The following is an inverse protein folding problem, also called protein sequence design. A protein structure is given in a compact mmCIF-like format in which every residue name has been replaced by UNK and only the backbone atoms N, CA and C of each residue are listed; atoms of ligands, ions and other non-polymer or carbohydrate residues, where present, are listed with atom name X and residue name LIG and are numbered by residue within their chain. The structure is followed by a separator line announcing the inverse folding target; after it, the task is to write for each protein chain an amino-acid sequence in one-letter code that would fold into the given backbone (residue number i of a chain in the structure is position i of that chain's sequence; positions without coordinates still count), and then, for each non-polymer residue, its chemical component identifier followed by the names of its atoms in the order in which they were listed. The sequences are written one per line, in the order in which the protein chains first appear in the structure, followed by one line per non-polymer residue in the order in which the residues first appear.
data_IF_133492236111
#
_entry.id   IF_133492236111
#
_cell.length_a   1.000
_cell.length_b   1.000
_cell.length_c   1.000
_cell.angle_alpha   90.00
_cell.angle_beta   90.00
_cell.angle_gamma   90.00
#
_symmetry.space_group_name_H-M   'P 1'
#
loop_
_entity.id
_entity.type
_entity.pdbx_description
1 polymer ?
#
# COMPACT_ATOMS: atom_id res chain seq x y z
N UNK A 1 0.36 11.79 8.60
CA UNK A 1 0.63 10.41 7.62
C UNK A 1 1.88 10.40 6.66
N UNK A 2 2.45 9.74 7.31
CA UNK A 2 3.47 9.24 6.39
C UNK A 2 3.15 8.57 4.87
N UNK A 3 4.22 10.04 4.03
CA UNK A 3 3.27 9.28 2.19
C UNK A 3 3.32 7.66 1.92
N UNK A 4 4.48 6.63 2.41
CA UNK A 4 4.29 5.89 2.77
C UNK A 4 2.97 4.57 2.45
N UNK A 5 2.27 5.09 3.41
CA UNK A 5 0.60 4.63 3.20
C UNK A 5 -0.54 5.34 2.20
N UNK A 6 0.69 5.58 1.08
CA UNK A 6 -0.68 7.16 0.13
C UNK A 6 -0.67 6.15 -0.59
N UNK A 7 -0.39 5.46 -1.46
CA UNK A 7 -0.73 4.66 -2.64
C UNK A 7 -1.71 3.44 -2.29
N UNK A 8 -2.44 2.95 -1.76
CA UNK A 8 -4.04 2.47 -1.48
C UNK A 8 -5.06 3.53 -1.00
N UNK A 9 -5.13 4.74 -0.55
CA UNK A 9 -5.59 5.68 -0.59
C UNK A 9 -6.81 6.46 -1.97
N UNK A 10 -7.78 6.09 -1.88
CA UNK A 10 -8.51 6.59 -3.39
C UNK A 10 -8.75 8.12 -2.78
N UNK A 11 -8.36 9.10 -3.94
CA UNK A 11 -8.92 10.42 -3.28
C UNK A 11 -10.02 10.45 -4.38
N UNK A 12 -11.29 11.55 -3.70
CA UNK A 12 -12.73 11.21 -4.41
C UNK A 12 -12.50 12.67 -5.02
N UNK A 13 -13.14 13.18 -5.80
CA UNK A 13 -13.60 14.29 -6.17
C UNK A 13 -13.58 15.08 -6.07
N UNK A 14 -14.39 15.62 -5.17
CA UNK A 14 -14.64 16.56 -4.19
C UNK A 14 -13.13 16.90 -3.61
N UNK A 15 -12.25 16.06 -3.03
CA UNK A 15 -11.03 16.58 -2.84
C UNK A 15 -9.72 17.31 -3.63
N UNK A 16 -10.43 16.70 -5.16
CA UNK A 16 -9.37 17.29 -6.15
C UNK A 16 -10.09 18.69 -6.39
N UNK A 17 -11.41 18.60 -6.81
CA UNK A 17 -11.83 19.95 -7.06
C UNK A 17 -11.31 21.01 -5.36
N UNK A 18 -11.60 20.88 -4.03
CA UNK A 18 -10.91 21.39 -3.55
C UNK A 18 -9.57 22.01 -3.78
N UNK A 19 -8.47 20.85 -4.07
CA UNK A 19 -7.39 21.19 -3.87
C UNK A 19 -7.05 22.21 -5.42
N UNK A 20 -7.79 21.85 -6.57
CA UNK A 20 -7.88 22.95 -7.41
C UNK A 20 -8.11 24.51 -7.01
N UNK A 21 -9.64 24.92 -6.44
CA UNK A 21 -10.12 25.87 -5.87
C UNK A 21 -8.82 26.46 -5.16
N UNK A 22 -7.86 25.98 -4.45
CA UNK A 22 -6.74 26.16 -3.54
C UNK A 22 -5.79 26.71 -4.10
N UNK A 23 -5.59 25.92 -5.10
CA UNK A 23 -4.53 26.45 -6.03
C UNK A 23 -4.56 27.46 -7.07
N UNK A 24 -6.02 27.90 -7.18
CA UNK A 24 -6.97 28.98 -7.74
C UNK A 24 -6.50 30.41 -7.18
N UNK A 25 -6.98 30.09 -5.53
CA UNK A 25 -6.95 31.32 -4.87
C UNK A 25 -5.62 31.52 -4.66
N UNK A 26 -4.67 30.42 -4.18
CA UNK A 26 -3.19 30.67 -3.58
C UNK A 26 -3.17 31.86 -5.22
N UNK A 27 -2.78 31.33 -6.00
CA UNK A 27 -2.13 32.17 -7.35
C UNK A 27 -3.10 33.36 -7.88
N UNK A 28 -4.48 33.72 -7.87
CA UNK A 28 -5.23 34.38 -8.29
C UNK A 28 -5.36 35.67 -7.12
N UNK A 29 -5.92 35.13 -6.05
CA UNK A 29 -6.25 36.48 -5.04
C UNK A 29 -5.32 36.33 -4.20
N UNK A 30 -4.46 35.59 -3.51
CA UNK A 30 -2.90 36.04 -2.45
C UNK A 30 -2.02 36.45 -3.97
N UNK A 31 -1.49 36.13 -5.04
CA UNK A 31 -0.27 36.47 -5.87
C UNK A 31 0.59 35.33 -5.27
N UNK A 32 0.25 34.36 -4.60
CA UNK A 32 1.50 33.19 -4.23
C UNK A 32 1.51 32.69 -5.19
N UNK A 33 3.11 32.08 -5.91
CA UNK A 33 3.01 31.28 -7.19
C UNK A 33 3.23 29.82 -7.06
N UNK A 34 2.54 29.08 -7.37
CA UNK A 34 2.44 27.59 -6.95
C UNK A 34 3.88 26.91 -6.97
N UNK A 35 4.19 26.03 -5.81
CA UNK A 35 5.35 25.09 -6.02
C UNK A 35 5.44 24.20 -6.44
N UNK A 36 6.77 23.39 -6.72
CA UNK A 36 6.80 22.38 -7.20
C UNK A 36 6.20 21.28 -6.28
N UNK A 37 6.19 21.54 -5.08
CA UNK A 37 5.05 20.43 -3.49
C UNK A 37 3.73 20.79 -4.20
N UNK A 38 3.25 22.03 -4.24
CA UNK A 38 1.63 22.28 -4.98
C UNK A 38 1.47 21.71 -6.31
N UNK A 39 2.27 21.46 -7.28
CA UNK A 39 1.96 20.44 -8.20
C UNK A 39 1.97 18.94 -7.87
N UNK A 40 3.15 18.58 -7.10
CA UNK A 40 2.68 17.13 -6.74
C UNK A 40 1.81 16.43 -6.22
N UNK A 41 1.36 17.37 -5.32
CA UNK A 41 0.36 17.26 -4.27
C UNK A 41 -0.91 17.05 -5.13
N UNK A 42 -1.05 18.33 -6.23
CA UNK A 42 -2.23 18.10 -7.30
C UNK A 42 -1.97 16.94 -8.33
N UNK A 43 -1.30 16.85 -8.74
CA UNK A 43 -1.11 15.56 -9.79
C UNK A 43 -1.13 14.62 -9.06
N UNK A 44 -0.94 14.10 -7.83
CA UNK A 44 -0.92 13.10 -6.79
C UNK A 44 -2.61 12.66 -6.37
N UNK A 45 -3.21 14.01 -6.51
CA UNK A 45 -4.50 13.61 -5.78
C UNK A 45 -5.49 13.54 -7.27
N UNK A 46 -5.25 14.27 -8.22
CA UNK A 46 -6.01 13.87 -9.78
C UNK A 46 -5.61 12.26 -10.21
N UNK A 47 -4.73 12.05 -9.89
CA UNK A 47 -3.82 10.54 -10.14
C UNK A 47 -4.86 9.50 -9.31
N UNK A 48 -4.77 9.51 -7.90
CA UNK A 48 -5.51 8.65 -7.60
C UNK A 48 -7.08 8.84 -7.10
N UNK A 49 -7.47 9.92 -8.01
CA UNK A 49 -8.72 10.14 -8.58
C UNK A 49 -9.54 9.36 -9.79
N UNK A 50 -8.34 9.15 -10.25
CA UNK A 50 -8.60 8.79 -11.63
C UNK A 50 -8.83 9.53 -12.71
N UNK A 51 -8.77 10.78 -12.43
CA UNK A 51 -9.28 11.82 -13.08
C UNK A 51 -7.70 12.33 -14.38
N UNK A 52 -7.42 11.28 -15.08
CA UNK A 52 -5.94 11.20 -16.07
C UNK A 52 -5.87 12.36 -17.15
N UNK A 53 -6.83 12.89 -17.69
CA UNK A 53 -6.70 13.97 -17.97
C UNK A 53 -6.25 15.33 -17.56
N UNK A 54 -6.95 14.80 -15.99
CA UNK A 54 -6.14 16.63 -15.21
C UNK A 54 -4.79 16.71 -14.72
N UNK A 55 -4.34 14.95 -14.44
CA UNK A 55 -2.85 14.65 -13.80
C UNK A 55 -2.08 15.00 -15.00
N UNK A 56 -2.41 14.54 -16.53
CA UNK A 56 -1.58 15.07 -17.48
C UNK A 56 -1.24 16.35 -17.96
N UNK A 57 -2.10 17.60 -17.64
CA UNK A 57 -2.53 19.01 -17.29
C UNK A 57 -1.87 19.83 -16.83
N UNK A 58 -1.67 19.12 -15.29
CA UNK A 58 -0.94 19.42 -13.94
C UNK A 58 1.08 19.16 -14.83
N UNK A 59 0.74 17.73 -14.91
CA UNK A 59 2.21 17.34 -16.19
C UNK A 59 2.87 18.53 -17.07
N UNK A 60 1.76 18.45 -17.46
CA UNK A 60 2.20 19.59 -19.02
C UNK A 60 2.56 21.06 -18.36
N UNK A 61 1.61 21.59 -17.08
CA UNK A 61 2.05 23.01 -16.24
C UNK A 61 3.88 22.80 -15.68
N UNK A 62 3.52 21.98 -14.90
CA UNK A 62 4.20 21.24 -14.37
C UNK A 62 5.96 21.69 -15.41
N UNK A 63 5.79 21.35 -16.57
CA UNK A 63 6.79 20.96 -17.23
C UNK A 63 7.12 22.43 -18.02
N UNK A 64 6.19 23.10 -18.35
CA UNK A 64 6.29 24.21 -19.02
C UNK A 64 6.61 25.26 -18.04
N UNK A 65 6.26 25.50 -16.96
CA UNK A 65 7.29 26.58 -15.36
C UNK A 65 8.58 25.80 -15.87
N UNK A 66 9.04 24.59 -16.26
CA UNK A 66 10.47 24.71 -15.73
C UNK A 66 10.67 23.39 -14.75
N UNK A 67 9.94 23.24 -13.97
CA UNK A 67 9.71 22.94 -12.58
C UNK A 67 10.97 21.40 -13.04
N UNK A 68 11.50 21.19 -12.05
CA UNK A 68 12.44 19.61 -11.96
C UNK A 68 11.73 18.58 -11.47
N UNK A 69 11.79 17.87 -11.96
CA UNK A 69 11.00 16.01 -11.30
C UNK A 69 12.06 15.99 -10.23
N UNK A 70 11.32 15.84 -9.17
CA UNK A 70 11.80 14.84 -7.54
C UNK A 70 11.61 13.24 -7.79
N UNK A 71 12.06 12.78 -6.86
CA UNK A 71 11.40 11.58 -6.31
C UNK A 71 10.18 11.00 -6.44
N UNK A 72 9.43 11.83 -5.20
CA UNK A 72 8.26 12.27 -5.63
C UNK A 72 7.03 11.84 -6.62
N UNK A 73 7.43 12.56 -7.75
CA UNK A 73 6.96 13.31 -8.51
C UNK A 73 6.73 11.68 -9.68
N UNK A 74 8.21 11.15 -10.02
CA UNK A 74 8.73 9.86 -10.66
C UNK A 74 7.84 8.95 -9.51
N UNK A 75 7.66 9.01 -8.87
CA UNK A 75 6.95 7.76 -8.13
C UNK A 75 5.27 7.85 -8.43
N UNK A 76 4.83 9.31 -8.10
CA UNK A 76 3.83 9.46 -8.31
C UNK A 76 3.59 8.79 -10.17
N UNK A 77 4.50 9.49 -11.09
CA UNK A 77 4.17 8.80 -12.37
C UNK A 77 3.96 7.64 -12.61
N UNK A 78 4.72 6.62 -12.08
CA UNK A 78 4.87 5.36 -12.13
C UNK A 78 3.63 4.52 -11.17
N UNK A 79 3.60 5.57 -10.53
CA UNK A 79 1.78 5.13 -10.08
C UNK A 79 0.41 5.52 -11.35
N UNK A 80 0.60 6.25 -11.46
CA UNK A 80 -0.29 7.05 -12.62
C UNK A 80 -0.24 6.23 -13.51
N UNK A 81 0.99 5.54 -14.15
CA UNK A 81 0.54 4.37 -15.48
C UNK A 81 0.49 3.30 -15.13
N UNK A 82 0.09 2.66 -13.66
CA UNK A 82 -0.23 1.80 -13.62
C UNK A 82 -1.40 1.77 -13.41
N UNK A 83 -2.23 3.21 -12.95
CA UNK A 83 -3.45 2.94 -12.55
C UNK A 83 -4.00 3.06 -14.25
N UNK A 84 -3.74 3.58 -15.42
CA UNK A 84 -3.90 3.59 -16.54
C UNK A 84 -4.02 1.83 -17.43
N UNK A 85 -3.33 1.11 -16.23
CA UNK A 85 -2.57 0.06 -16.90
C UNK A 85 -1.53 0.34 -17.90
N UNK A 86 -0.55 0.68 -18.21
CA UNK A 86 0.47 1.26 -18.84
C UNK A 86 1.71 0.47 -18.72
N UNK A 87 1.98 -0.20 -18.99
CA UNK A 87 3.28 -1.32 -18.17
C UNK A 87 4.30 -0.67 -18.95
N UNK A 88 4.36 -0.06 -20.48
CA UNK A 88 5.25 0.57 -20.61
C UNK A 88 5.50 2.08 -20.22
N UNK A 89 4.82 2.98 -19.91
CA UNK A 89 4.78 3.86 -19.07
C UNK A 89 5.89 3.53 -17.42
N UNK A 90 5.16 2.65 -17.28
CA UNK A 90 5.51 2.67 -15.65
C UNK A 90 7.16 1.91 -15.88
N UNK A 91 7.61 1.30 -16.66
CA UNK A 91 8.82 0.70 -17.05
C UNK A 91 9.98 2.07 -17.74
N UNK A 92 9.00 2.95 -18.36
CA UNK A 92 9.44 4.40 -18.70
C UNK A 92 9.61 5.64 -17.67
N UNK A 93 8.69 5.58 -17.01
CA UNK A 93 8.90 6.63 -15.48
C UNK A 93 9.68 6.52 -14.73
N UNK A 94 10.08 4.77 -14.09
CA UNK A 94 11.07 3.93 -13.30
C UNK A 94 12.53 4.12 -13.99
N UNK A 95 12.93 4.14 -15.33
CA UNK A 95 14.03 4.16 -16.32
C UNK A 95 14.81 6.00 -16.09
N UNK A 96 13.61 6.68 -16.54
CA UNK A 96 14.16 7.99 -16.29
C UNK A 96 13.81 8.85 -14.86
N UNK A 97 13.26 8.07 -13.98
CA UNK A 97 13.49 8.26 -12.32
C UNK A 97 15.44 8.00 -12.30
N UNK A 98 15.44 6.59 -12.96
CA UNK A 98 17.42 6.27 -12.52
C UNK A 98 17.79 7.07 -13.04
N UNK A 99 17.93 7.40 -14.13
CA UNK A 99 18.54 8.56 -15.06
C UNK A 99 18.98 9.77 -14.24
N UNK A 100 17.72 10.27 -14.05
CA UNK A 100 17.85 11.76 -13.67
C UNK A 100 18.81 11.18 -12.35
N UNK A 101 19.15 10.55 -11.56
CA UNK A 101 19.75 10.02 -10.45
C UNK A 101 19.04 10.43 -8.86
N UNK A 102 17.88 9.81 -9.32
CA UNK A 102 16.98 9.73 -7.51
C UNK A 102 17.51 8.87 -7.13
N UNK A 103 17.20 8.21 -5.87
CA UNK A 103 17.58 7.03 -5.43
C UNK A 103 16.27 6.54 -5.27
N UNK A 104 16.18 5.24 -5.68
CA UNK A 104 15.35 4.38 -5.45
C UNK A 104 15.46 3.51 -4.00
N UNK A 105 14.36 3.39 -3.45
CA UNK A 105 14.22 2.96 -1.94
C UNK A 105 12.88 2.02 -1.70
N UNK A 106 12.57 1.33 -0.89
CA UNK A 106 11.81 0.22 -0.90
C UNK A 106 9.96 0.90 -1.00
N UNK A 107 9.97 2.10 -0.77
CA UNK A 107 8.88 2.96 -1.42
C UNK A 107 8.59 2.92 -2.56
N UNK A 108 9.83 3.77 -3.52
CA UNK A 108 9.87 3.39 -5.16
C UNK A 108 9.59 1.75 -5.23
N UNK A 109 10.18 0.72 -4.75
CA UNK A 109 10.37 -0.55 -5.44
C UNK A 109 8.82 -1.21 -4.76
N UNK A 110 7.87 -0.64 -3.83
CA UNK A 110 6.62 -0.92 -3.84
C UNK A 110 5.40 -0.69 -4.72
N UNK A 111 5.85 0.85 -5.01
CA UNK A 111 5.08 1.35 -6.06
C UNK A 111 5.20 0.56 -7.44
N UNK A 112 6.47 0.22 -7.71
CA UNK A 112 6.63 -0.28 -8.87
C UNK A 112 6.22 -1.51 -9.03
N UNK A 113 6.16 -2.66 -7.90
CA UNK A 113 5.38 -3.83 -7.49
C UNK A 113 3.96 -3.75 -8.04
N UNK A 114 3.29 -2.62 -7.08
CA UNK A 114 1.84 -2.54 -7.32
C UNK A 114 1.65 -2.37 -8.50
N UNK A 115 2.19 -1.62 -9.52
CA UNK A 115 1.94 -0.77 -10.71
C UNK A 115 2.33 -1.53 -11.74
N UNK A 116 3.22 -2.76 -11.33
CA UNK A 116 3.31 -3.93 -12.57
C UNK A 116 1.96 -5.10 -12.13
N UNK A 117 1.36 -5.04 -10.95
CA UNK A 117 0.59 -6.23 -10.44
C UNK A 117 -0.86 -5.59 -11.27
N UNK A 118 -0.80 -4.17 -10.89
CA UNK A 118 -2.05 -3.49 -11.74
C UNK A 118 -2.06 -3.79 -13.17
N UNK A 119 -1.12 -3.73 -13.56
CA UNK A 119 -1.18 -4.11 -15.05
C UNK A 119 -1.41 -5.64 -15.76
N UNK A 120 -1.53 -6.12 -14.62
CA UNK A 120 -1.39 -7.75 -14.91
C UNK A 120 -0.23 -8.27 -15.31
N UNK A 121 1.16 -7.68 -14.69
CA UNK A 121 2.76 -7.97 -14.94
C UNK A 121 3.07 -9.01 -13.99
N UNK A 122 2.23 -10.24 -13.60
CA UNK A 122 2.91 -10.57 -12.15
C UNK A 122 4.09 -10.76 -12.16
N UNK A 123 5.15 -11.51 -13.34
CA UNK A 123 6.34 -11.83 -12.87
C UNK A 123 7.61 -10.64 -13.14
N UNK A 124 7.01 -9.72 -14.00
CA UNK A 124 7.68 -8.00 -13.65
C UNK A 124 7.55 -8.19 -12.09
N UNK A 125 6.55 -7.99 -11.34
CA UNK A 125 6.18 -7.70 -9.90
C UNK A 125 6.99 -8.76 -9.46
N UNK A 126 6.80 -9.96 -9.52
CA UNK A 126 7.95 -10.94 -8.56
C UNK A 126 9.27 -10.73 -8.62
N UNK A 127 9.73 -10.63 -10.14
CA UNK A 127 11.25 -10.21 -10.11
C UNK A 127 11.79 -8.82 -9.61
N UNK A 128 11.03 -8.20 -9.77
CA UNK A 128 11.49 -7.02 -9.04
C UNK A 128 11.58 -6.95 -7.21
N UNK A 129 10.50 -8.10 -6.75
CA UNK A 129 10.60 -8.26 -5.74
C UNK A 129 11.85 -9.05 -5.38
N UNK A 130 11.94 -10.51 -5.80
CA UNK A 130 13.13 -11.24 -5.80
C UNK A 130 14.41 -10.43 -5.60
N UNK A 131 14.22 -9.33 -6.29
CA UNK A 131 15.42 -8.40 -6.27
C UNK A 131 15.99 -7.77 -5.00
N UNK A 132 14.73 -7.20 -4.29
CA UNK A 132 14.58 -6.74 -3.15
C UNK A 132 14.67 -7.47 -2.10
N UNK A 133 14.80 -8.79 -2.13
CA UNK A 133 14.63 -10.09 -1.19
C UNK A 133 16.38 -10.09 -0.78
N UNK A 134 17.22 -9.93 -2.38
CA UNK A 134 18.53 -10.53 -2.40
C UNK A 134 19.14 -9.37 -1.44
N UNK A 135 18.83 -8.05 -1.95
CA UNK A 135 19.46 -6.91 -1.66
C UNK A 135 19.62 -7.45 0.03
N UNK A 136 18.79 -8.16 0.86
CA UNK A 136 18.85 -7.92 2.34
C UNK A 136 19.35 -8.84 3.21
N UNK A 137 19.60 -10.41 1.96
CA UNK A 137 20.25 -11.60 2.32
C UNK A 137 21.89 -11.17 3.10
N UNK A 138 22.72 -10.07 2.99
CA UNK A 138 23.77 -9.91 3.09
C UNK A 138 23.97 -8.99 4.98
N UNK A 139 22.77 -7.86 5.26
CA UNK A 139 22.67 -7.08 6.15
C UNK A 139 21.96 -8.21 7.70
N UNK A 140 22.29 -7.27 8.56
CA UNK A 140 21.38 -7.40 9.42
C UNK A 140 20.47 -6.60 9.95
N UNK A 141 18.89 -7.56 10.31
CA UNK A 141 17.49 -6.91 9.85
C UNK A 141 17.71 -5.77 11.20
N UNK A 142 17.30 -4.35 10.37
CA UNK A 142 17.31 -3.06 10.81
C UNK A 142 16.20 -3.32 11.77
N UNK A 143 16.76 -2.41 13.31
CA UNK A 143 15.75 -2.24 13.82
C UNK A 143 13.82 -1.68 13.51
N UNK A 144 12.68 -1.89 14.33
CA UNK A 144 11.48 -1.15 13.96
C UNK A 144 11.90 0.74 13.91
N UNK A 145 11.98 0.41 12.59
CA UNK A 145 11.64 1.62 11.80
C UNK A 145 10.58 2.73 12.75
N UNK A 146 11.11 3.59 13.53
CA UNK A 146 10.15 4.25 14.63
C UNK A 146 10.63 5.45 13.64
N UNK A 147 8.99 6.39 13.96
CA UNK A 147 9.50 8.31 13.35
C UNK A 147 10.44 8.91 13.27
N UNK A 148 11.85 8.78 13.93
CA UNK A 148 13.19 9.41 14.16
C UNK A 148 13.63 8.55 13.27
N UNK A 149 13.80 7.20 12.82
CA UNK A 149 14.63 6.64 12.33
C UNK A 149 14.53 6.94 10.56
N UNK A 150 13.42 7.17 10.42
CA UNK A 150 12.33 7.04 9.29
C UNK A 150 12.85 8.39 8.48
N UNK A 151 12.83 9.94 9.56
CA UNK A 151 13.46 10.96 9.11
C UNK A 151 15.28 11.03 8.76
N UNK A 152 15.73 10.17 9.59
CA UNK A 152 17.02 10.23 9.29
C UNK A 152 17.72 9.39 8.29
N UNK A 153 16.79 8.36 7.24
CA UNK A 153 17.36 7.59 6.36
C UNK A 153 16.70 8.53 5.36
N UNK A 154 15.43 9.28 5.23
CA UNK A 154 15.24 10.22 4.41
C UNK A 154 16.29 11.54 3.94
N UNK A 155 16.67 11.56 5.38
CA UNK A 155 17.59 12.84 5.16
C UNK A 155 19.10 12.13 4.47
N UNK A 156 19.62 11.22 4.74
CA UNK A 156 20.56 10.58 3.94
C UNK A 156 20.14 9.38 2.40
N UNK A 157 18.95 9.61 2.18
CA UNK A 157 18.95 9.28 0.77
C UNK A 157 18.62 10.59 -0.21
N UNK A 158 18.44 12.20 0.59
CA UNK A 158 18.17 13.11 -0.05
C UNK A 158 19.25 13.51 -0.03
N UNK A 159 20.38 13.47 0.84
CA UNK A 159 22.10 13.88 0.43
C UNK A 159 22.27 13.25 -0.56
N UNK A 160 21.92 11.30 -0.82
CA UNK A 160 22.61 10.84 -1.89
C UNK A 160 21.99 11.10 -3.09
N UNK A 161 20.92 11.28 -3.42
CA UNK A 161 20.25 12.18 -4.70
C UNK A 161 20.98 13.07 -4.83
N UNK A 162 20.77 14.42 -3.87
CA UNK A 162 21.68 15.64 -4.15
C UNK A 162 23.09 15.26 -4.61
N UNK A 163 23.72 14.52 -3.69
CA UNK A 163 25.64 14.73 -4.31
C UNK A 163 25.41 13.63 -5.64
N UNK A 164 24.64 12.69 -5.80
CA UNK A 164 24.14 11.83 -6.88
C UNK A 164 23.90 12.45 -8.39
N UNK A 165 22.95 13.47 -8.05
CA UNK A 165 23.10 14.49 -9.45
C UNK A 165 24.11 15.43 -9.72
N UNK A 166 25.40 15.55 -8.62
CA UNK A 166 26.11 16.67 -8.90
C UNK A 166 27.18 15.43 -9.51
N UNK A 167 27.23 14.53 -8.83
CA UNK A 167 28.69 13.45 -9.19
C UNK A 167 28.19 12.10 -9.73
N UNK A 168 27.78 12.18 -10.89
CA UNK A 168 26.91 10.58 -11.78
C UNK A 168 27.70 9.57 -11.40
N UNK A 169 29.22 9.67 -11.08
CA UNK A 169 30.07 8.20 -11.03
C UNK A 169 29.72 7.59 -9.51
N UNK A 170 29.32 8.76 -8.58
CA UNK A 170 28.83 8.33 -6.75
C UNK A 170 27.71 7.01 -6.75
N UNK A 171 26.21 7.36 -8.07
CA UNK A 171 24.92 6.85 -8.36
C UNK A 171 25.05 5.93 -7.59
N UNK A 172 25.81 4.67 -8.35
CA UNK A 172 25.81 3.28 -8.04
C UNK A 172 26.32 3.11 -6.78
N UNK A 173 27.32 3.32 -6.03
CA UNK A 173 27.63 3.74 -4.53
C UNK A 173 26.40 3.75 -3.83
N UNK A 174 25.96 4.93 -4.25
CA UNK A 174 24.59 4.84 -2.86
C UNK A 174 23.60 4.30 -3.15
N UNK A 175 23.21 3.92 -4.54
CA UNK A 175 21.94 3.02 -5.13
C UNK A 175 22.01 1.98 -4.15
N UNK A 176 23.52 1.17 -4.36
CA UNK A 176 23.94 -0.20 -3.42
C UNK A 176 23.46 0.01 -2.25
N UNK A 177 23.95 1.41 -1.59
CA UNK A 177 23.97 1.83 0.08
C UNK A 177 22.38 1.64 0.76
N UNK A 178 21.68 1.51 -0.33
CA UNK A 178 19.90 2.08 -0.24
C UNK A 178 19.22 -0.16 0.18
N UNK A 179 19.64 0.00 1.47
CA UNK A 179 19.71 -1.23 1.99
C UNK A 179 17.27 -1.05 1.91
N UNK A 180 17.34 -2.17 0.53
CA UNK A 180 16.27 -2.40 0.14
C UNK A 180 15.66 -4.05 1.51
N UNK A 181 14.33 -3.65 2.08
CA UNK A 181 13.78 -4.68 2.73
C UNK A 181 12.28 -4.84 2.58
N UNK A 182 12.01 -5.62 2.36
CA UNK A 182 10.57 -6.06 2.49
C UNK A 182 10.10 -5.28 3.53
N UNK A 183 8.83 -4.86 3.72
CA UNK A 183 7.80 -4.32 4.96
C UNK A 183 6.65 -4.73 4.71
N UNK A 184 6.02 -4.64 5.88
CA UNK A 184 4.68 -4.27 6.16
C UNK A 184 3.64 -4.04 4.71
N UNK A 185 4.24 -3.05 3.77
CA UNK A 185 3.53 -2.41 2.97
C UNK A 185 3.99 -3.55 1.57
N UNK A 186 4.69 -4.13 1.54
CA UNK A 186 5.41 -4.66 0.67
C UNK A 186 4.55 -6.13 0.31
N UNK A 187 4.37 -6.88 1.59
CA UNK A 187 3.38 -7.62 1.91
C UNK A 187 2.05 -7.62 1.58
N UNK A 188 1.13 -6.45 2.50
CA UNK A 188 -0.13 -5.48 1.69
C UNK A 188 -0.29 -5.76 0.57
N UNK A 189 0.89 -5.70 -0.22
CA UNK A 189 0.49 -5.57 -1.39
C UNK A 189 0.42 -6.72 -2.42
N UNK A 190 0.83 -7.61 -2.01
CA UNK A 190 1.50 -9.03 -2.67
C UNK A 190 0.54 -9.60 -2.35
N UNK A 191 -0.22 -9.97 -0.64
CA UNK A 191 -0.95 -10.79 -0.10
C UNK A 191 -2.51 -10.13 -0.80
N UNK A 192 -2.55 -9.05 -0.89
CA UNK A 192 -4.35 -8.43 -1.45
C UNK A 192 -4.16 -8.78 -2.97
N UNK A 193 -2.79 -8.85 -3.72
CA UNK A 193 -3.41 -8.93 -5.36
C UNK A 193 -3.54 -11.05 -5.18
N UNK A 194 -2.42 -11.59 -4.63
CA UNK A 194 -2.16 -13.11 -4.97
C UNK A 194 -3.83 -13.40 -4.45
N UNK A 195 -3.70 -12.69 -3.36
CA UNK A 195 -4.89 -13.69 -2.28
C UNK A 195 -6.21 -13.11 -2.57
N UNK A 196 -7.19 -12.03 -2.56
CA UNK A 196 -7.87 -11.06 -3.05
C UNK A 196 -8.70 -11.51 -4.42
N UNK A 197 -7.43 -10.92 -4.73
CA UNK A 197 -7.85 -10.72 -6.36
C UNK A 197 -7.83 -12.22 -7.53
N UNK A 198 -6.94 -12.43 -7.28
CA UNK A 198 -6.45 -13.80 -8.09
C UNK A 198 -6.37 -15.58 -7.17
N UNK A 199 -6.77 -15.33 -5.72
CA UNK A 199 -7.37 -16.06 -4.97
C UNK A 199 -5.59 -17.64 -4.91
N UNK A 200 -4.56 -17.13 -5.36
CA UNK A 200 -3.72 -17.74 -5.01
C UNK A 200 -3.50 -17.70 -3.62
N UNK A 201 -3.54 -18.98 -3.09
CA UNK A 201 -3.23 -19.10 -1.31
C UNK A 201 -2.03 -19.43 -1.21
N UNK A 202 -1.26 -20.59 -2.26
CA UNK A 202 0.08 -21.14 -1.97
C UNK A 202 0.93 -19.53 -2.11
N UNK A 203 0.82 -18.95 -2.73
CA UNK A 203 1.67 -17.41 -2.84
C UNK A 203 1.14 -16.75 -1.37
N UNK A 204 0.35 -16.89 -1.27
CA UNK A 204 -0.43 -15.96 0.35
C UNK A 204 0.78 -16.41 1.20
N UNK A 205 0.46 -18.19 1.60
CA UNK A 205 1.30 -18.56 2.16
C UNK A 205 2.84 -18.93 2.22
N UNK A 206 3.50 -18.68 1.18
CA UNK A 206 4.62 -18.30 1.35
C UNK A 206 5.04 -16.80 1.59
N UNK A 207 4.01 -15.60 1.28
CA UNK A 207 4.42 -14.87 1.80
C UNK A 207 4.07 -14.56 3.48
N UNK A 208 3.03 -14.48 3.51
CA UNK A 208 3.12 -14.95 5.38
C UNK A 208 4.45 -15.82 5.91
N UNK A 209 5.36 -16.90 5.74
CA UNK A 209 6.40 -17.24 6.12
C UNK A 209 7.31 -16.59 5.63
N UNK A 210 7.42 -15.92 4.29
CA UNK A 210 8.49 -15.00 4.50
C UNK A 210 8.69 -13.66 5.36
N UNK A 211 7.22 -13.42 5.83
CA UNK A 211 7.25 -12.33 6.78
C UNK A 211 8.02 -12.25 7.45
N UNK A 212 7.61 -13.85 8.19
CA UNK A 212 8.29 -14.42 9.68
C UNK A 212 9.61 -14.33 9.75
N UNK A 213 10.44 -14.58 8.21
CA UNK A 213 12.24 -14.97 7.99
C UNK A 213 12.33 -13.20 7.79
N UNK A 214 11.46 -12.58 7.89
CA UNK A 214 12.19 -10.85 7.59
C UNK A 214 11.54 -9.99 8.76
N UNK A 215 11.45 -10.99 9.70
CA UNK A 215 10.77 -10.62 10.94
C UNK A 215 9.76 -8.81 10.87
N UNK A 216 8.55 -9.20 9.69
CA UNK A 216 7.64 -8.48 9.81
C UNK A 216 6.92 -8.66 10.69
N UNK A 217 5.97 -7.70 11.79
CA UNK A 217 5.01 -8.57 12.15
C UNK A 217 3.71 -9.02 11.21
N UNK A 218 2.85 -9.19 11.99
CA UNK A 218 1.59 -9.51 12.02
C UNK A 218 0.94 -8.46 12.40
N UNK A 219 0.15 -7.82 11.28
CA UNK A 219 -0.51 -6.52 11.45
C UNK A 219 -2.02 -6.52 11.03
N UNK A 220 -3.02 -5.83 11.43
CA UNK A 220 -4.61 -5.93 11.36
C UNK A 220 -5.07 -5.67 9.65
N UNK A 221 -3.65 -5.19 8.85
CA UNK A 221 -4.31 -4.88 7.67
C UNK A 221 -3.82 -6.35 6.63
N UNK A 222 -2.88 -7.27 7.25
CA UNK A 222 -3.25 -8.58 7.23
C UNK A 222 -3.71 -9.72 6.95
N UNK A 223 -4.32 -9.73 8.38
CA UNK A 223 -5.78 -10.30 8.41
C UNK A 223 -6.87 -9.95 8.26
N UNK A 224 -6.97 -8.70 7.45
CA UNK A 224 -8.27 -8.19 7.39
C UNK A 224 -8.27 -8.00 5.42
N UNK A 225 -6.72 -8.61 4.52
CA UNK A 225 -6.32 -8.99 3.36
C UNK A 225 -6.88 -10.30 3.52
N UNK A 226 -6.62 -11.12 4.10
CA UNK A 226 -6.91 -12.59 4.52
C UNK A 226 -8.66 -13.13 4.87
N UNK A 227 -8.92 -12.49 5.57
CA UNK A 227 -10.42 -12.87 5.73
C UNK A 227 -11.44 -12.16 4.47
N UNK A 228 -11.07 -10.87 3.42
CA UNK A 228 -11.69 -10.37 2.38
C UNK A 228 -11.04 -11.62 1.66
N UNK A 229 -10.17 -12.57 1.64
CA UNK A 229 -9.18 -12.89 0.55
C UNK A 229 -10.77 -14.59 0.37
N UNK A 230 -10.78 -14.94 2.01
CA UNK A 230 -11.85 -16.49 2.59
C UNK A 230 -13.05 -15.96 2.11
N UNK A 231 -13.41 -14.59 2.33
CA UNK A 231 -15.04 -14.40 1.91
C UNK A 231 -15.12 -13.87 0.67
N UNK A 232 -14.04 -14.06 -0.35
CA UNK A 232 -14.00 -14.02 -1.97
C UNK A 232 -14.23 -15.57 -2.75
N UNK A 233 -13.31 -16.37 -2.07
CA UNK A 233 -12.63 -17.57 -2.57
C UNK A 233 -13.03 -18.61 -1.86
N UNK A 234 -13.55 -18.67 -0.74
CA UNK A 234 -14.16 -19.63 0.46
C UNK A 234 -15.41 -20.32 -0.49
N UNK A 235 -15.50 -20.93 0.42
CA UNK A 235 -17.11 -21.87 0.76
C UNK A 235 -17.68 -22.61 -0.58
N UNK A 236 -16.74 -22.78 -1.54
CA UNK A 236 -16.92 -23.97 -2.61
C UNK A 236 -16.16 -25.03 -2.59
N UNK A 237 -16.69 -26.35 -2.71
CA UNK A 237 -15.93 -27.79 -2.83
C UNK A 237 -14.50 -27.50 -2.98
N UNK A 238 -13.44 -28.37 -2.21
CA UNK A 238 -12.35 -28.36 -2.65
C UNK A 238 -11.23 -26.81 -2.87
N UNK A 239 -12.18 -26.04 -2.45
CA UNK A 239 -11.44 -24.52 -2.28
C UNK A 239 -10.43 -25.15 -1.41
N UNK A 240 -8.89 -24.47 -1.65
CA UNK A 240 -7.92 -23.99 -1.16
C UNK A 240 -8.28 -23.40 0.08
N UNK A 241 -8.88 -22.32 0.20
CA UNK A 241 -9.80 -21.89 1.13
C UNK A 241 -10.75 -22.41 1.57
N UNK A 242 -10.38 -23.13 3.04
CA UNK A 242 -11.02 -23.89 3.51
C UNK A 242 -11.52 -23.69 4.79
N UNK A 243 -12.55 -23.98 5.52
CA UNK A 243 -12.90 -23.62 6.84
C UNK A 243 -12.02 -23.65 7.86
N UNK A 244 -10.92 -24.82 8.00
CA UNK A 244 -9.80 -25.27 8.67
C UNK A 244 -8.80 -24.05 8.69
N UNK A 245 -8.65 -23.82 7.42
CA UNK A 245 -7.95 -22.66 7.15
C UNK A 245 -8.22 -21.53 8.00
N UNK A 246 -9.38 -20.85 7.33
CA UNK A 246 -10.03 -19.86 7.92
C UNK A 246 -10.07 -19.87 9.58
N UNK A 247 -10.27 -20.85 10.49
CA UNK A 247 -10.03 -20.92 11.24
C UNK A 247 -8.94 -20.66 12.51
N UNK A 248 -7.89 -21.55 11.50
CA UNK A 248 -6.53 -20.99 11.52
C UNK A 248 -6.15 -19.44 12.06
N UNK A 249 -6.20 -18.99 10.90
CA UNK A 249 -6.56 -17.16 10.56
C UNK A 249 -7.42 -16.54 11.77
N UNK A 250 -8.34 -16.92 12.16
CA UNK A 250 -8.99 -16.30 13.21
C UNK A 250 -8.77 -16.48 14.82
N UNK A 251 -7.50 -17.61 14.80
CA UNK A 251 -7.32 -18.50 16.10
C UNK A 251 -6.25 -17.40 16.01
N UNK A 252 -5.30 -17.50 15.39
CA UNK A 252 -3.72 -15.79 15.40
C UNK A 252 -4.60 -14.83 15.26
N UNK A 253 -5.38 -14.12 14.64
CA UNK A 253 -5.96 -13.23 14.46
C UNK A 253 -6.23 -12.44 16.61
N UNK A 254 -6.92 -13.66 17.25
CA UNK A 254 -7.62 -13.53 18.31
C UNK A 254 -6.52 -13.43 19.37
N UNK A 255 -5.48 -14.33 19.37
CA UNK A 255 -4.33 -14.15 19.94
C UNK A 255 -3.28 -13.19 19.58
N UNK A 256 -3.06 -12.40 18.27
CA UNK A 256 -2.54 -11.11 18.36
C UNK A 256 -3.15 -10.14 18.97
N UNK A 257 -4.46 -9.94 18.76
CA UNK A 257 -5.54 -8.68 19.33
C UNK A 257 -5.14 -8.72 21.10
N UNK A 258 -5.56 -10.29 21.55
CA UNK A 258 -5.61 -10.71 22.80
C UNK A 258 -3.91 -10.33 23.84
N UNK A 259 -3.06 -10.25 23.41
CA UNK A 259 -1.96 -10.13 23.19
C UNK A 259 -1.08 -8.70 22.96
N UNK A 260 -1.96 -7.54 22.51
CA UNK A 260 -1.73 -6.27 21.95
C UNK A 260 -0.65 -6.07 21.10
N UNK A 261 -0.78 -6.53 20.18
CA UNK A 261 0.03 -6.93 18.76
C UNK A 261 -0.48 -5.26 18.42
N UNK A 262 0.78 -4.77 17.80
CA UNK A 262 0.89 -3.29 17.40
C UNK A 262 -0.17 -3.43 15.81
N UNK A 263 -0.97 -2.70 16.13
CA UNK A 263 -1.71 -2.41 14.58
C UNK A 263 -2.66 -3.32 14.35
N UNK A 264 -2.76 -4.39 15.58
CA UNK A 264 -4.00 -5.24 15.48
C UNK A 264 -5.03 -4.67 16.69
N UNK A 265 -6.15 -4.43 15.65
CA UNK A 265 -7.21 -3.83 16.55
C UNK A 265 -8.68 -3.93 15.68
N UNK A 266 -9.84 -3.97 16.19
CA UNK A 266 -11.16 -4.59 15.14
C UNK A 266 -11.31 -3.22 15.01
N UNK A 267 -11.85 -2.68 13.41
CA UNK A 267 -12.50 -1.76 12.84
C UNK A 267 -13.81 -2.64 12.03
N UNK A 268 -14.87 -1.64 12.29
CA UNK A 268 -16.08 -1.55 11.70
C UNK A 268 -15.86 -2.74 10.49
N UNK A 269 -14.93 -2.09 9.65
CA UNK A 269 -14.34 -3.06 8.67
C UNK A 269 -13.87 -4.29 8.17
N UNK A 270 -13.21 -4.46 9.42
CA UNK A 270 -12.37 -5.69 9.83
C UNK A 270 -13.54 -6.95 10.12
N UNK A 271 -14.19 -6.19 11.04
CA UNK A 271 -15.40 -7.02 11.45
C UNK A 271 -16.38 -7.56 10.77
N UNK A 272 -16.77 -6.53 9.86
CA UNK A 272 -17.99 -7.04 8.71
C UNK A 272 -17.03 -8.05 7.92
N UNK A 273 -15.59 -7.89 7.37
CA UNK A 273 -14.55 -9.01 6.57
C UNK A 273 -14.49 -10.23 7.10
N UNK A 274 -14.11 -10.21 8.29
CA UNK A 274 -14.82 -11.84 9.62
C UNK A 274 -15.70 -12.12 9.40
N UNK A 275 -16.78 -11.78 9.28
CA UNK A 275 -18.66 -12.04 9.54
C UNK A 275 -18.34 -13.09 8.08
N UNK A 276 -17.94 -11.87 6.89
CA UNK A 276 -17.90 -12.36 5.52
C UNK A 276 -17.20 -13.65 5.16
N UNK A 277 -15.93 -13.66 5.64
CA UNK A 277 -15.65 -15.24 5.42
C UNK A 277 -16.00 -15.94 6.33
N UNK A 278 -16.10 -15.72 7.34
CA UNK A 278 -17.28 -17.23 8.23
C UNK A 278 -18.51 -17.54 7.65
N UNK A 279 -19.35 -16.28 7.46
CA UNK A 279 -20.67 -16.81 6.56
C UNK A 279 -20.27 -17.75 5.31
N UNK A 280 -19.17 -17.90 4.61
CA UNK A 280 -19.17 -19.02 3.54
C UNK A 280 -19.22 -20.43 4.05
N UNK A 281 -19.30 -20.24 5.54
CA UNK A 281 -18.75 -21.98 6.08
C UNK A 281 -19.51 -22.09 7.17
N UNK A 282 -20.04 -21.23 8.01
CA UNK A 282 -20.86 -21.27 9.11
C UNK A 282 -22.73 -21.16 8.69
N UNK A 283 -23.67 -21.66 9.99
CA UNK A 283 -25.04 -21.80 10.00
C UNK A 283 -24.92 -20.15 10.76
N UNK A 284 -26.01 -19.63 10.64
CA UNK A 284 -26.44 -18.06 11.20
C UNK A 284 -25.95 -18.44 12.88
N UNK A 285 -26.51 -19.11 13.63
CA UNK A 285 -26.48 -18.96 15.11
C UNK A 285 -24.56 -19.03 15.05
N UNK A 286 -24.31 -19.56 14.35
CA UNK A 286 -22.16 -20.02 14.70
C UNK A 286 -21.68 -18.27 14.25
N UNK A 287 -22.41 -17.85 13.25
CA UNK A 287 -22.17 -16.30 13.04
C UNK A 287 -22.72 -15.27 14.19
N UNK A 288 -23.50 -15.51 14.79
CA UNK A 288 -23.87 -14.68 15.82
C UNK A 288 -22.84 -15.23 16.87
N UNK A 289 -22.40 -16.36 17.21
CA UNK A 289 -21.36 -16.50 18.32
C UNK A 289 -19.70 -15.97 17.44
N UNK A 290 -19.65 -15.52 16.90
CA UNK A 290 -18.60 -14.85 16.08
C UNK A 290 -18.78 -13.47 16.19
N UNK A 291 -19.82 -12.86 15.99
CA UNK A 291 -19.86 -11.84 16.48
C UNK A 291 -20.09 -11.05 17.87
N UNK A 292 -20.82 -12.20 18.87
CA UNK A 292 -20.71 -12.35 20.36
C UNK A 292 -19.02 -11.94 20.48
N UNK A 293 -18.39 -12.96 20.26
CA UNK A 293 -16.95 -12.90 20.30
C UNK A 293 -15.77 -11.49 19.98
N UNK A 294 -16.26 -11.08 18.47
CA UNK A 294 -16.13 -9.49 18.45
C UNK A 294 -16.26 -8.55 19.11
N UNK A 295 -17.63 -8.66 20.08
CA UNK A 295 -18.46 -7.43 20.81
C UNK A 295 -17.52 -7.61 22.00
N UNK A 296 -17.23 -8.37 22.30
CA UNK A 296 -16.44 -8.35 23.45
C UNK A 296 -15.40 -8.13 23.87
N UNK A 297 -14.57 -7.63 22.66
CA UNK A 297 -13.09 -7.06 22.68
C UNK A 297 -13.22 -6.10 21.54
N UNK A 298 -14.39 -5.28 21.27
CA UNK A 298 -14.96 -3.89 20.33
C UNK A 298 -15.45 -3.15 21.07
N UNK A 299 -14.99 -2.17 21.58
CA UNK A 299 -15.42 -0.74 21.89
C UNK A 299 -16.12 -0.35 20.94
N UNK A 300 -17.48 0.04 20.45
CA UNK A 300 -18.54 0.60 19.44
C UNK A 300 -19.20 1.51 19.95
N UNK A 301 -19.27 2.86 19.34
CA UNK A 301 -20.02 3.70 18.92
C UNK A 301 -21.54 3.11 19.09
N UNK A 302 -22.64 3.99 19.39
CA UNK A 302 -23.96 3.52 19.66
C UNK A 302 -24.18 3.40 18.05
N UNK A 303 -23.57 4.69 17.00
CA UNK A 303 -24.11 4.58 15.56
C UNK A 303 -23.43 3.49 14.85
N UNK A 304 -22.38 2.90 15.12
CA UNK A 304 -22.06 1.67 14.43
C UNK A 304 -22.27 0.61 15.18
N UNK A 305 -22.46 0.42 15.62
CA UNK A 305 -23.42 -0.68 16.70
C UNK A 305 -24.63 -1.23 16.14
N UNK A 306 -25.63 0.09 15.61
CA UNK A 306 -26.82 0.18 15.05
C UNK A 306 -26.28 -0.39 13.52
N UNK A 307 -25.51 -0.28 13.01
CA UNK A 307 -24.91 -0.38 11.87
C UNK A 307 -24.20 -1.94 11.49
N UNK A 308 -24.10 -2.43 12.40
CA UNK A 308 -23.38 -4.10 12.66
C UNK A 308 -24.65 -5.01 12.59
N UNK A 309 -25.81 -4.70 13.61
CA UNK A 309 -26.78 -5.09 14.14
C UNK A 309 -27.67 -5.47 12.39
N UNK A 310 -27.57 -3.92 12.09
CA UNK A 310 -28.53 -3.92 10.41
C UNK A 310 -27.58 -5.11 9.45
N UNK A 311 -25.93 -4.98 9.63
CA UNK A 311 -25.32 -5.90 8.97
C UNK A 311 -25.93 -7.15 8.86
N UNK A 312 -25.38 -7.79 10.18
CA UNK A 312 -25.58 -9.45 10.27
C UNK A 312 -27.38 -9.57 9.79
N UNK A 313 -28.30 -9.04 9.77
CA UNK A 313 -29.31 -9.30 9.12
C UNK A 313 -29.43 -10.07 7.69
N UNK A 314 -28.59 -9.66 7.23
CA UNK A 314 -27.55 -10.19 5.55
C UNK A 314 -27.99 -11.72 5.58
N UNK A 315 -27.50 -12.13 6.43
CA UNK A 315 -27.27 -13.69 7.26
C UNK A 315 -28.14 -14.22 7.21
#
# INVERSE_FOLDING_TARGET
MSFATSYVARTTVVEVEAALKFWHQMEKEAGLKASEVTFNILFDSASKAGNFTLAEMIYEEMTHRGYAFNRYHYTSLIHLFGLKQDSSGVRAGYRDMVETGEIVDTVVVNCLIASFLRCGEEQSAEHVYEKMKAYNKELPTLPHRDYTMARAINKVLTMFTRVGKKHPSMRPAFQKSTLLSPDLQTYRILINHYGLRLGNLSKVAQFLDEMKAFMVPLNGVIFLALFQSFSVHGGSLGSDWSAQRLNSVWGAFLDALDSGAEGVYISTWLAMSILDAHARYSTQDELLGIYDCLQSRWELDQKNSQYMLHYLDRY
#
